data_IF_066606102425
#
_entry.id   IF_066606102425
#
_cell.length_a   1.000
_cell.length_b   1.000
_cell.length_c   1.000
_cell.angle_alpha   90.00
_cell.angle_beta   90.00
_cell.angle_gamma   90.00
#
_symmetry.space_group_name_H-M   'P 1'
#
loop_
_entity.id
_entity.type
_entity.pdbx_description
1 polymer ?
#
# COMPACT_ATOMS: atom_id res chain seq x y z
N UNK A 1 -14.70 -21.03 -39.29
CA UNK A 1 -13.65 -21.87 -38.29
C UNK A 1 -12.90 -21.06 -37.49
N UNK A 2 -11.50 -20.12 -38.62
CA UNK A 2 -10.81 -18.86 -37.66
C UNK A 2 -11.60 -18.20 -36.33
N UNK A 3 -12.29 -17.66 -36.63
CA UNK A 3 -12.86 -16.65 -35.60
C UNK A 3 -13.74 -17.43 -34.34
N UNK A 4 -14.27 -18.64 -34.67
CA UNK A 4 -14.79 -19.37 -33.54
C UNK A 4 -13.61 -19.49 -32.64
N UNK A 5 -12.33 -19.97 -32.95
CA UNK A 5 -10.94 -20.28 -32.34
C UNK A 5 -10.56 -19.05 -31.79
N UNK A 6 -11.12 -17.57 -32.41
CA UNK A 6 -10.45 -16.50 -31.46
C UNK A 6 -11.07 -16.41 -30.07
N UNK A 7 -12.78 -16.50 -30.66
CA UNK A 7 -13.34 -16.43 -29.60
C UNK A 7 -12.96 -17.61 -27.91
N UNK A 8 -13.30 -18.76 -28.68
CA UNK A 8 -12.43 -19.77 -27.66
C UNK A 8 -10.71 -18.92 -26.76
N UNK A 9 -10.01 -18.78 -27.99
CA UNK A 9 -8.70 -18.10 -26.81
C UNK A 9 -9.19 -17.13 -26.20
N UNK A 10 -10.28 -16.07 -26.69
CA UNK A 10 -10.23 -14.91 -25.85
C UNK A 10 -10.89 -15.39 -24.68
N UNK A 11 -12.40 -16.23 -24.11
CA UNK A 11 -12.87 -16.48 -22.94
C UNK A 11 -11.71 -17.43 -22.39
N UNK A 12 -10.94 -18.23 -22.87
CA UNK A 12 -9.95 -18.88 -22.18
C UNK A 12 -8.80 -17.86 -21.02
N UNK A 13 -8.68 -17.21 -22.20
CA UNK A 13 -7.77 -16.31 -21.37
C UNK A 13 -8.37 -14.68 -20.39
N UNK A 14 -9.47 -14.67 -20.98
CA UNK A 14 -10.55 -14.26 -19.89
C UNK A 14 -10.67 -14.80 -18.53
N UNK A 15 -10.71 -15.92 -18.36
CA UNK A 15 -10.59 -16.79 -17.05
C UNK A 15 -9.05 -17.43 -16.31
N UNK A 16 -8.41 -17.08 -17.20
CA UNK A 16 -6.86 -17.15 -16.50
C UNK A 16 -6.18 -15.91 -16.08
N UNK A 17 -6.84 -14.89 -16.53
CA UNK A 17 -6.57 -13.40 -16.00
C UNK A 17 -6.96 -13.06 -14.27
N UNK A 18 -5.77 -12.84 -13.59
CA UNK A 18 -5.90 -12.35 -12.16
C UNK A 18 -5.38 -13.08 -10.75
N UNK A 19 -4.50 -13.54 -10.78
CA UNK A 19 -3.64 -13.76 -9.63
C UNK A 19 -2.51 -13.44 -9.69
N UNK A 20 -1.85 -12.28 -9.73
CA UNK A 20 -0.78 -11.59 -9.54
C UNK A 20 -0.12 -11.92 -8.18
N UNK A 21 0.00 -12.71 -7.81
CA UNK A 21 0.65 -12.83 -6.21
C UNK A 21 1.91 -11.41 -5.73
N UNK A 22 1.25 -10.66 -5.89
CA UNK A 22 2.57 -9.60 -4.92
C UNK A 22 3.72 -10.26 -4.28
N UNK A 23 4.64 -10.57 -4.18
CA UNK A 23 5.36 -11.04 -3.18
C UNK A 23 6.70 -9.64 -2.62
N UNK A 24 5.88 -9.09 -1.53
CA UNK A 24 6.66 -8.36 -0.74
C UNK A 24 7.80 -9.00 0.16
N UNK A 25 9.30 -8.02 -0.09
CA UNK A 25 10.08 -8.23 0.73
C UNK A 25 10.00 -7.60 2.61
N UNK A 26 9.31 -8.40 3.52
CA UNK A 26 9.54 -7.47 4.64
C UNK A 26 10.07 -7.95 5.70
N UNK A 27 11.34 -8.88 5.46
CA UNK A 27 12.03 -9.22 6.30
C UNK A 27 13.76 -7.63 6.53
N UNK A 28 12.75 -7.11 7.49
CA UNK A 28 13.40 -5.81 7.94
C UNK A 28 14.18 -6.09 9.37
N UNK A 29 15.24 -5.10 9.51
CA UNK A 29 16.03 -4.39 10.60
C UNK A 29 15.07 -4.01 11.93
N UNK A 30 14.91 -4.55 13.10
CA UNK A 30 14.38 -3.47 14.01
C UNK A 30 15.13 -2.62 14.52
N UNK A 31 15.72 -1.67 13.48
CA UNK A 31 16.38 -0.43 13.69
C UNK A 31 15.33 0.85 13.63
N UNK A 32 15.58 1.58 14.85
CA UNK A 32 14.50 2.71 14.84
C UNK A 32 15.40 3.64 13.84
N UNK A 33 15.09 4.08 12.79
CA UNK A 33 15.58 4.93 12.15
C UNK A 33 14.28 6.10 10.99
N UNK A 34 13.13 6.86 11.89
CA UNK A 34 12.24 7.11 11.52
C UNK A 34 12.49 7.85 10.43
N UNK A 35 11.56 7.91 9.78
CA UNK A 35 10.96 8.73 8.39
C UNK A 35 9.63 9.22 8.10
N UNK A 36 9.52 10.41 7.66
CA UNK A 36 8.47 10.64 7.37
C UNK A 36 7.94 10.48 5.77
N UNK A 37 6.85 9.37 5.91
CA UNK A 37 6.32 9.59 3.89
C UNK A 37 5.08 9.97 3.54
N UNK A 38 5.05 10.47 2.31
CA UNK A 38 3.27 11.03 2.24
C UNK A 38 2.86 10.38 0.99
N UNK A 39 1.59 10.34 0.50
CA UNK A 39 1.04 9.36 0.04
C UNK A 39 0.60 10.32 -1.26
N UNK A 40 -0.40 9.98 -2.07
CA UNK A 40 -0.71 10.34 -3.25
C UNK A 40 -1.76 11.87 -2.49
N UNK A 41 -2.29 11.40 -1.90
CA UNK A 41 -3.45 12.49 -1.15
C UNK A 41 -2.98 13.69 -0.05
N UNK A 42 -1.49 13.89 -0.20
CA UNK A 42 -0.88 14.43 0.60
C UNK A 42 -0.71 13.78 2.38
N UNK A 43 -1.69 12.62 2.69
CA UNK A 43 -1.04 12.37 4.44
C UNK A 43 -0.20 11.79 4.08
N UNK A 44 0.77 12.13 5.63
CA UNK A 44 1.66 12.17 6.06
C UNK A 44 1.44 11.24 7.08
N UNK A 45 2.42 9.62 7.02
CA UNK A 45 3.00 8.41 7.91
C UNK A 45 3.95 8.71 8.43
N UNK A 46 4.30 8.66 9.63
CA UNK A 46 6.00 8.13 10.31
C UNK A 46 5.54 6.40 10.00
N UNK A 47 7.54 6.04 9.57
CA UNK A 47 7.63 4.71 9.61
C UNK A 47 8.62 4.61 10.04
N UNK A 48 8.97 3.74 10.94
CA UNK A 48 9.95 3.30 11.57
C UNK A 48 11.50 2.94 11.02
N UNK A 49 11.85 2.72 9.77
CA UNK A 49 12.40 2.50 8.87
C UNK A 49 12.41 2.30 7.14
N UNK A 50 13.26 2.79 6.24
CA UNK A 50 13.16 2.24 5.01
C UNK A 50 12.38 1.54 4.40
N UNK A 51 12.71 -0.10 5.23
CA UNK A 51 11.87 -1.40 5.02
C UNK A 51 10.90 -1.38 5.65
N UNK A 52 10.62 -1.29 6.35
CA UNK A 52 9.18 -1.00 6.84
C UNK A 52 8.13 0.06 5.77
N UNK A 53 8.69 1.36 5.42
CA UNK A 53 8.26 1.51 4.61
C UNK A 53 7.92 0.94 3.00
N UNK A 54 8.81 0.30 2.52
CA UNK A 54 8.66 -0.49 1.50
C UNK A 54 7.66 -1.78 1.44
N UNK A 55 7.79 -2.25 2.51
CA UNK A 55 7.08 -3.64 2.99
C UNK A 55 5.60 -3.03 3.21
N UNK A 56 5.37 -1.75 3.64
CA UNK A 56 3.91 -1.19 4.19
C UNK A 56 3.31 -0.83 2.41
N UNK A 57 4.17 -0.15 1.72
CA UNK A 57 3.65 -0.11 0.35
C UNK A 57 2.96 -1.24 -0.40
N UNK A 58 4.22 -2.07 -0.46
CA UNK A 58 4.12 -3.48 -1.07
C UNK A 58 2.63 -3.95 -0.83
N UNK A 59 2.70 -4.63 0.45
CA UNK A 59 1.15 -5.47 1.24
C UNK A 59 -0.30 -4.56 1.35
N UNK A 60 0.19 -3.37 1.33
CA UNK A 60 -1.23 -2.11 1.10
C UNK A 60 -1.40 -2.13 -0.02
N UNK A 61 -0.79 -2.13 -0.72
CA UNK A 61 -1.20 -1.36 -2.36
C UNK A 61 -1.23 0.23 -2.40
N UNK A 62 -0.05 0.81 -1.51
CA UNK A 62 0.27 1.62 -1.15
C UNK A 62 1.23 2.72 -1.72
N UNK A 63 1.20 3.95 -2.02
CA UNK A 63 2.65 4.74 -2.47
C UNK A 63 2.97 5.93 -2.09
N UNK A 64 3.27 5.45 -0.37
CA UNK A 64 3.77 6.23 0.43
C UNK A 64 5.38 6.81 -0.09
N UNK A 65 5.77 8.21 -0.09
CA UNK A 65 7.38 8.51 -0.31
C UNK A 65 7.68 9.23 0.50
N UNK A 66 9.20 8.42 0.71
CA UNK A 66 10.04 9.91 1.66
C UNK A 66 9.84 11.26 1.89
N UNK A 67 9.30 11.41 2.59
CA UNK A 67 9.07 13.20 2.27
C UNK A 67 10.21 13.97 2.84
N UNK A 68 10.73 13.12 4.48
CA UNK A 68 11.84 14.04 5.23
C UNK A 68 12.26 12.72 6.14
N UNK A 69 13.66 12.70 6.42
CA UNK A 69 14.09 11.79 7.72
C UNK A 69 13.44 12.39 8.81
N UNK A 70 13.55 11.47 9.86
CA UNK A 70 12.68 11.61 10.82
C UNK A 70 10.86 11.86 11.12
N UNK A 71 10.67 11.29 12.54
CA UNK A 71 8.79 11.84 12.76
C UNK A 71 8.21 12.53 11.89
N UNK A 72 6.70 12.54 11.10
CA UNK A 72 6.05 13.57 10.96
C UNK A 72 5.79 14.48 11.71
N UNK A 73 6.26 15.53 11.62
CA UNK A 73 5.90 16.71 12.69
C UNK A 73 4.39 17.21 13.05
N UNK A 74 3.66 16.13 13.87
CA UNK A 74 2.00 16.13 13.95
C UNK A 74 1.82 17.33 13.86
N UNK A 75 1.14 17.97 12.96
CA UNK A 75 0.53 18.95 12.81
C UNK A 75 -0.87 18.03 13.39
N UNK A 76 -1.72 18.33 14.30
CA UNK A 76 -2.73 17.64 14.56
C UNK A 76 -4.04 17.45 13.88
N UNK A 77 -3.87 16.42 12.68
CA UNK A 77 -5.16 15.89 11.68
C UNK A 77 -4.48 14.86 11.90
N UNK A 78 -4.91 13.71 13.84
CA UNK A 78 -4.52 12.24 14.34
C UNK A 78 -6.22 12.09 13.49
N UNK A 79 -6.26 11.70 12.79
CA UNK A 79 -7.39 10.92 12.23
C UNK A 79 -6.72 9.71 12.69
N UNK A 80 -7.17 9.21 14.19
CA UNK A 80 -6.85 8.03 14.86
C UNK A 80 -7.04 7.02 13.80
N UNK A 81 -6.07 6.14 13.59
CA UNK A 81 -6.44 4.84 12.85
C UNK A 81 -7.18 3.89 13.86
N UNK A 82 -8.49 4.32 14.90
CA UNK A 82 -9.28 4.15 15.35
C UNK A 82 -10.64 4.32 14.27
N UNK A 83 -11.01 3.69 13.90
CA UNK A 83 -12.86 3.89 13.13
C UNK A 83 -13.49 4.52 14.23
N UNK A 84 -14.10 5.64 13.99
CA UNK A 84 -14.84 6.57 15.27
C UNK A 84 -16.09 4.91 15.29
N UNK A 85 -16.47 4.40 16.01
CA UNK A 85 -17.43 4.10 16.42
C UNK A 85 -18.45 5.05 16.44
N UNK A 86 -19.12 5.20 15.85
CA UNK A 86 -20.54 5.87 15.61
C UNK A 86 -21.21 5.76 17.12
N UNK A 87 -21.30 7.11 17.71
CA UNK A 87 -21.93 7.14 18.80
C UNK A 87 -23.08 7.69 18.51
N UNK A 88 -24.26 6.69 17.97
CA UNK A 88 -25.69 7.36 17.65
C UNK A 88 -26.13 7.60 19.05
N UNK A 89 -26.77 9.05 19.10
CA UNK A 89 -27.66 9.70 20.00
C UNK A 89 -28.74 8.40 20.51
#
# INVERSE_FOLDING_TARGET
>A
MRLLFVFGVVGIMLLIAHTEAVRCNCNCTLNYIPLCAVDATGDEDTFPNQCALECYNCTHNKDYVVRRQGECSHTTTTRPRTRPISRTA
#
